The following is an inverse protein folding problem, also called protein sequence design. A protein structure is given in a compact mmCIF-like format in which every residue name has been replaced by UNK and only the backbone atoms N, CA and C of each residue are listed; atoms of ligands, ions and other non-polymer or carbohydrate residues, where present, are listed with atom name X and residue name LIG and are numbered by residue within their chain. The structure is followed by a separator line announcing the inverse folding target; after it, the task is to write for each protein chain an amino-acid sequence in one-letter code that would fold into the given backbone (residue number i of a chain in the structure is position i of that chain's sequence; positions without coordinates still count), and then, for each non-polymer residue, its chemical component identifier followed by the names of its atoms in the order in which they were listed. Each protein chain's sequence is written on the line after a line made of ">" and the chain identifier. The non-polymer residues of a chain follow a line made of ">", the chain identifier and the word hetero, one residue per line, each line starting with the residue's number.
data_IF_482634763420
#
_entry.id   IF_482634763420
#
_cell.length_a   1.000
_cell.length_b   1.000
_cell.length_c   1.000
_cell.angle_alpha   90.00
_cell.angle_beta   90.00
_cell.angle_gamma   90.00
#
_symmetry.space_group_name_H-M   'P 1'
#
loop_
_entity.id
_entity.type
_entity.pdbx_description
1 polymer ?
#
# COMPACT_ATOMS: atom_id res chain seq x y z
N UNK A 1 22.73 -5.12 -11.98
CA UNK A 1 24.57 -5.20 -12.87
C UNK A 1 25.18 -5.25 -11.63
N UNK A 2 26.47 -4.32 -11.43
CA UNK A 2 27.47 -3.85 -10.99
C UNK A 2 26.97 -2.21 -10.49
N UNK A 3 26.72 -1.48 -11.35
CA UNK A 3 25.87 -0.83 -10.68
C UNK A 3 24.65 -0.25 -10.32
N UNK A 4 24.59 0.37 -9.31
CA UNK A 4 22.80 0.39 -8.99
C UNK A 4 23.05 2.10 -8.26
N UNK A 5 21.34 2.83 -8.37
CA UNK A 5 21.41 3.98 -7.29
C UNK A 5 21.22 3.88 -5.98
N UNK A 6 21.49 4.87 -4.81
CA UNK A 6 21.55 4.40 -3.63
C UNK A 6 20.99 6.17 -3.41
N UNK A 7 20.11 6.28 -2.13
CA UNK A 7 20.02 7.62 -1.81
C UNK A 7 19.93 7.78 -0.53
N UNK A 8 20.38 9.13 -0.24
CA UNK A 8 20.77 9.66 1.45
C UNK A 8 19.80 10.68 1.76
N UNK A 9 19.48 10.86 2.88
CA UNK A 9 18.64 11.83 3.25
C UNK A 9 19.42 13.09 4.32
N UNK A 10 18.93 14.19 3.73
CA UNK A 10 20.11 15.38 5.15
C UNK A 10 19.11 15.66 5.98
N UNK A 11 19.14 15.17 7.72
CA UNK A 11 18.26 15.62 8.03
C UNK A 11 18.32 17.09 8.15
N UNK A 12 16.88 17.56 9.17
CA UNK A 12 17.37 18.74 10.08
C UNK A 12 18.56 19.35 10.70
N UNK A 13 19.44 18.01 10.64
CA UNK A 13 20.09 18.45 12.22
C UNK A 13 21.41 18.63 10.87
N UNK A 14 21.49 18.31 9.99
CA UNK A 14 22.33 18.86 8.91
C UNK A 14 23.54 17.39 8.64
N UNK A 15 22.78 16.12 9.49
CA UNK A 15 23.49 14.88 8.74
C UNK A 15 22.55 13.80 8.18
N UNK A 16 23.71 13.39 6.88
CA UNK A 16 23.53 12.37 6.09
C UNK A 16 23.02 11.37 6.47
N UNK A 17 22.03 11.08 6.18
CA UNK A 17 21.17 8.93 6.44
C UNK A 17 22.50 8.10 5.84
N UNK A 18 22.41 7.34 6.56
CA UNK A 18 23.24 5.82 5.75
C UNK A 18 22.59 5.67 4.44
N UNK A 19 22.95 5.41 3.01
CA UNK A 19 22.92 5.06 1.81
C UNK A 19 21.92 4.22 1.76
N UNK A 20 20.76 4.18 0.66
CA UNK A 20 19.51 3.15 1.05
C UNK A 20 19.71 3.14 -0.44
N UNK A 21 19.46 1.62 -1.24
CA UNK A 21 19.21 1.19 -2.62
C UNK A 21 18.13 1.64 -2.55
N UNK A 22 17.83 2.23 -4.08
CA UNK A 22 16.73 2.69 -4.21
C UNK A 22 15.71 1.18 -4.95
N UNK A 23 16.09 0.27 -5.07
CA UNK A 23 15.96 -1.31 -5.45
C UNK A 23 14.82 -0.79 -6.94
N UNK A 24 14.09 -1.68 -7.27
CA UNK A 24 12.88 -1.87 -8.03
C UNK A 24 11.82 -0.65 -8.08
N UNK A 25 11.30 -0.24 -8.68
CA UNK A 25 11.55 0.03 -10.45
C UNK A 25 12.77 0.91 -10.95
N UNK A 26 13.66 1.71 -10.39
CA UNK A 26 15.03 2.24 -10.45
C UNK A 26 15.86 1.80 -10.21
N UNK A 27 16.29 0.53 -9.81
CA UNK A 27 17.45 -0.41 -9.88
C UNK A 27 16.46 -1.15 -10.88
N UNK A 28 17.41 -1.94 -11.74
CA UNK A 28 17.24 -3.30 -12.71
C UNK A 28 18.59 -4.51 -12.66
N UNK A 29 17.96 -5.17 -13.00
CA UNK A 29 19.23 -6.02 -12.75
C UNK A 29 20.51 -6.33 -13.83
N UNK A 30 20.80 -5.00 -14.64
CA UNK A 30 21.40 -4.61 -15.43
C UNK A 30 22.22 -3.22 -14.56
N UNK A 31 22.93 -2.47 -15.09
CA UNK A 31 23.61 -1.11 -15.06
C UNK A 31 22.88 -0.06 -15.17
N UNK A 32 22.41 0.50 -13.58
CA UNK A 32 21.79 1.52 -13.66
C UNK A 32 22.45 2.74 -13.36
N UNK A 33 22.90 3.38 -14.06
CA UNK A 33 24.16 4.69 -14.48
C UNK A 33 23.47 6.26 -14.98
N UNK A 34 23.92 7.47 -14.39
CA UNK A 34 24.12 8.61 -14.99
C UNK A 34 22.31 9.60 -14.24
N UNK A 35 21.99 8.65 -13.64
CA UNK A 35 20.64 9.31 -13.30
C UNK A 35 20.65 10.54 -12.71
N UNK A 36 19.58 11.45 -13.15
CA UNK A 36 19.17 12.89 -12.78
C UNK A 36 18.36 13.51 -12.26
N UNK A 37 17.94 13.90 -11.72
CA UNK A 37 16.51 14.48 -10.98
C UNK A 37 16.27 15.91 -11.87
N UNK A 38 14.99 15.72 -12.96
CA UNK A 38 14.26 16.85 -13.27
C UNK A 38 14.48 18.44 -12.54
N UNK A 39 14.18 19.56 -13.07
CA UNK A 39 13.84 20.33 -12.39
C UNK A 39 12.50 20.40 -11.40
N UNK A 40 11.31 19.29 -12.04
CA UNK A 40 10.28 19.38 -11.04
C UNK A 40 10.41 18.50 -9.85
N UNK A 41 11.69 17.98 -9.67
CA UNK A 41 11.54 17.12 -8.21
C UNK A 41 11.45 16.05 -8.07
N UNK A 42 10.68 15.26 -9.42
CA UNK A 42 9.73 14.10 -9.27
C UNK A 42 9.89 13.51 -10.23
N UNK A 43 10.81 13.97 -11.26
CA UNK A 43 11.01 12.89 -12.30
C UNK A 43 12.65 12.78 -12.47
N UNK A 44 12.82 11.37 -12.53
CA UNK A 44 14.41 10.96 -12.24
C UNK A 44 14.76 10.18 -13.94
N UNK A 45 15.35 10.52 -14.51
CA UNK A 45 16.06 10.28 -15.96
C UNK A 45 17.98 8.99 -15.10
N UNK A 46 17.94 7.80 -16.22
CA UNK A 46 18.39 7.35 -15.86
C UNK A 46 19.08 6.55 -17.11
N UNK A 47 20.04 6.08 -17.24
CA UNK A 47 20.76 4.96 -18.78
C UNK A 47 20.96 3.51 -18.29
N UNK A 48 20.71 2.43 -18.76
CA UNK A 48 20.20 1.33 -18.90
C UNK A 48 20.24 0.57 -20.01
N UNK A 49 20.81 -0.79 -20.12
CA UNK A 49 21.03 -1.54 -20.62
C UNK A 49 19.80 -2.78 -20.72
N UNK A 50 18.65 -2.57 -20.18
CA UNK A 50 17.23 -3.11 -20.15
C UNK A 50 17.29 -3.93 -21.60
N UNK A 51 17.13 -5.74 -20.98
CA UNK A 51 16.33 -6.28 -22.37
C UNK A 51 15.15 -5.47 -22.75
N UNK A 52 15.25 -5.96 -24.09
CA UNK A 52 14.00 -5.09 -25.13
C UNK A 52 14.23 -3.38 -25.20
N UNK A 53 15.09 -3.22 -25.23
CA UNK A 53 15.78 -1.80 -25.07
C UNK A 53 16.10 -1.65 -26.71
N UNK A 54 16.05 -0.46 -27.64
CA UNK A 54 16.48 0.25 -28.63
C UNK A 54 17.98 -0.32 -28.85
N UNK A 55 19.03 -0.20 -28.30
CA UNK A 55 20.33 0.21 -28.42
C UNK A 55 21.40 -0.50 -26.91
N UNK A 56 22.57 -0.37 -26.56
CA UNK A 56 23.29 -0.55 -25.60
C UNK A 56 22.66 -0.08 -24.37
N UNK A 57 22.95 1.49 -24.21
CA UNK A 57 22.13 2.40 -23.31
C UNK A 57 21.54 3.15 -23.32
N UNK A 58 20.00 2.88 -23.07
CA UNK A 58 18.84 3.76 -23.38
C UNK A 58 18.47 4.63 -21.81
N UNK A 59 17.90 5.62 -22.73
CA UNK A 59 17.25 6.55 -21.15
C UNK A 59 15.96 6.25 -20.84
N UNK A 60 15.79 5.86 -19.46
CA UNK A 60 14.83 5.57 -19.22
C UNK A 60 14.23 6.94 -18.34
N UNK A 61 12.53 6.89 -17.84
CA UNK A 61 12.27 8.10 -17.29
C UNK A 61 11.29 6.72 -15.97
N UNK A 62 11.93 7.38 -14.60
CA UNK A 62 11.29 7.16 -13.81
C UNK A 62 10.79 8.51 -12.65
N UNK A 63 9.23 8.43 -11.92
CA UNK A 63 8.82 9.24 -11.11
C UNK A 63 8.94 8.79 -9.96
N UNK A 64 9.95 9.64 -9.49
CA UNK A 64 10.37 9.75 -8.18
C UNK A 64 9.58 9.80 -6.68
N UNK A 65 8.84 9.10 -6.20
CA UNK A 65 8.06 9.46 -5.51
C UNK A 65 8.41 8.76 -4.15
N UNK A 66 9.06 9.74 -3.39
CA UNK A 66 9.25 9.18 -1.48
C UNK A 66 8.53 7.81 -1.36
N UNK A 67 9.61 6.88 -1.36
CA UNK A 67 9.17 5.43 -1.01
C UNK A 67 7.93 4.90 -0.82
N UNK A 68 7.30 4.73 -1.77
CA UNK A 68 6.08 3.64 -1.83
C UNK A 68 6.11 2.54 -1.47
N UNK A 69 6.13 1.90 -0.20
CA UNK A 69 5.65 1.05 0.16
C UNK A 69 4.42 0.51 -0.97
N UNK A 70 4.18 -0.18 -1.24
CA UNK A 70 2.93 -0.36 -2.08
C UNK A 70 1.97 -0.85 -1.44
N UNK A 71 1.33 0.27 -1.27
CA UNK A 71 -0.39 -0.07 -0.21
C UNK A 71 -1.00 -0.71 -1.25
N UNK A 72 -1.83 -2.33 -0.72
CA UNK A 72 -2.59 -3.13 -1.48
C UNK A 72 -4.15 -2.32 -0.88
N UNK A 73 -4.87 -2.31 -1.81
CA UNK A 73 -6.31 -2.12 -1.99
C UNK A 73 -7.53 -3.08 -1.55
N UNK A 74 -7.94 -3.35 -0.04
CA UNK A 74 -9.03 -3.82 -0.02
C UNK A 74 -10.29 -3.49 -0.02
N UNK A 75 -11.05 -4.27 -0.94
CA UNK A 75 -12.58 -3.42 -1.09
C UNK A 75 -13.20 -4.64 -0.32
N UNK A 76 -14.20 -4.27 0.61
CA UNK A 76 -15.32 -4.45 1.04
C UNK A 76 -16.57 -4.13 1.12
N UNK A 77 -17.55 -5.21 1.71
CA UNK A 77 -18.98 -4.49 1.65
C UNK A 77 -19.61 -5.52 3.39
N UNK A 78 -20.13 -4.44 3.25
CA UNK A 78 -20.99 -5.16 5.31
C UNK A 78 -22.33 -5.03 5.19
N UNK A 79 -23.13 -6.16 5.34
CA UNK A 79 -24.48 -6.31 5.66
C UNK A 79 -24.80 -6.28 6.81
N UNK A 80 -26.28 -6.94 7.04
CA UNK A 80 -27.14 -7.16 8.02
C UNK A 80 -26.20 -9.22 7.94
N UNK A 81 -27.18 -10.09 8.81
CA UNK A 81 -26.53 -11.37 8.87
C UNK A 81 -27.34 -11.98 7.32
N UNK A 82 -28.12 -11.73 7.12
CA UNK A 82 -29.29 -12.31 6.08
C UNK A 82 -28.44 -11.86 4.56
N UNK A 83 -27.62 -10.86 4.52
CA UNK A 83 -26.65 -10.29 3.62
C UNK A 83 -27.85 -9.33 2.24
N UNK A 84 -28.89 -9.03 3.09
CA UNK A 84 -29.74 -8.19 2.50
C UNK A 84 -29.83 -6.91 2.61
N UNK A 85 -29.41 -6.32 3.65
CA UNK A 85 -29.54 -4.80 4.06
C UNK A 85 -28.03 -4.70 4.18
N UNK A 86 -27.35 -3.45 3.88
CA UNK A 86 -26.34 -2.65 3.46
C UNK A 86 -26.12 -1.74 4.68
N UNK A 87 -24.98 -1.97 5.85
CA UNK A 87 -25.16 -1.36 6.75
C UNK A 87 -23.79 0.12 6.58
N UNK A 88 -24.39 1.16 7.58
CA UNK A 88 -23.15 1.86 7.46
C UNK A 88 -22.73 1.80 8.92
N UNK A 89 -20.84 1.25 9.05
CA UNK A 89 -20.28 0.59 9.89
C UNK A 89 -18.88 1.64 9.58
N UNK A 90 -18.18 1.16 11.21
CA UNK A 90 -16.75 1.55 11.57
C UNK A 90 -15.88 0.74 11.38
N UNK A 91 -14.91 0.79 10.67
CA UNK A 91 -13.43 -0.67 10.34
C UNK A 91 -13.00 0.06 11.27
N UNK A 92 -12.10 -0.80 12.11
CA UNK A 92 -10.70 -0.09 12.38
C UNK A 92 -9.84 -0.94 12.72
N UNK A 93 -8.79 -0.81 11.54
CA UNK A 93 -7.55 -1.72 11.25
C UNK A 93 -6.47 -1.26 12.21
N UNK A 94 -5.80 -2.68 12.66
CA UNK A 94 -5.38 -2.65 13.84
C UNK A 94 -3.64 -3.87 13.06
N UNK A 95 -2.83 -3.18 13.33
CA UNK A 95 -1.26 -3.76 13.08
C UNK A 95 -0.95 -4.84 13.83
N UNK A 96 -0.67 -6.12 13.89
CA UNK A 96 -0.64 -7.01 15.04
C UNK A 96 0.42 -7.06 15.66
N UNK A 97 1.54 -6.58 14.94
CA UNK A 97 2.94 -6.93 16.08
C UNK A 97 3.31 -5.51 16.81
N UNK A 98 2.71 -4.45 16.07
CA UNK A 98 2.63 -3.00 17.23
C UNK A 98 1.38 -2.76 17.97
N UNK A 99 0.43 -3.27 17.85
CA UNK A 99 -0.61 -3.28 17.92
C UNK A 99 -1.39 -1.95 18.12
N UNK A 100 -1.06 -0.86 16.80
CA UNK A 100 -1.05 -0.01 16.90
C UNK A 100 -2.39 0.04 15.91
N UNK A 101 -3.54 0.99 16.52
CA UNK A 101 -4.25 1.53 15.28
C UNK A 101 -3.88 2.09 13.83
N UNK A 102 -3.97 1.35 12.54
CA UNK A 102 -3.34 1.93 11.52
C UNK A 102 -4.50 2.58 10.69
N UNK A 103 -5.28 2.53 11.01
CA UNK A 103 -6.24 3.27 10.39
C UNK A 103 -7.93 3.30 10.24
N UNK A 104 -8.73 3.90 11.09
CA UNK A 104 -10.15 3.99 10.44
C UNK A 104 -10.96 4.41 9.30
N UNK A 105 -11.88 3.49 9.33
CA UNK A 105 -12.04 3.32 7.83
C UNK A 105 -14.21 3.36 8.48
N UNK A 106 -14.57 4.25 7.22
CA UNK A 106 -16.35 4.09 7.44
C UNK A 106 -16.84 3.20 5.67
N UNK A 107 -18.09 2.20 6.21
CA UNK A 107 -18.66 1.71 4.87
C UNK A 107 -19.69 2.66 4.32
N UNK A 108 -20.08 2.82 3.37
CA UNK A 108 -21.01 3.80 2.55
C UNK A 108 -22.22 3.47 2.86
N UNK A 109 -23.02 4.41 3.46
CA UNK A 109 -24.57 3.71 4.13
C UNK A 109 -25.90 2.95 3.15
N UNK A 110 -25.58 3.77 1.23
CA UNK A 110 -26.58 3.03 0.73
C UNK A 110 -25.74 1.29 0.36
N UNK A 111 -24.49 1.21 0.36
CA UNK A 111 -23.86 -0.30 -0.37
C UNK A 111 -23.36 -0.79 0.67
N UNK A 112 -23.03 -0.37 1.74
CA UNK A 112 -22.47 -1.10 2.42
C UNK A 112 -20.60 -1.37 2.11
N UNK A 113 -20.34 -0.33 1.15
CA UNK A 113 -19.17 -0.85 0.14
C UNK A 113 -18.06 -0.01 1.37
N UNK A 114 -17.15 -0.62 1.51
CA UNK A 114 -15.59 0.41 1.89
C UNK A 114 -14.51 -0.22 1.02
N UNK A 115 -13.49 0.82 0.86
CA UNK A 115 -12.05 0.52 0.95
C UNK A 115 -10.93 0.86 2.25
N UNK A 116 -10.04 -0.25 2.02
CA UNK A 116 -9.41 -0.20 2.84
C UNK A 116 -7.65 -0.17 2.02
N UNK A 117 -6.96 0.20 3.23
CA UNK A 117 -5.07 0.32 2.50
C UNK A 117 -4.41 -0.40 3.67
N UNK A 118 -3.50 -1.64 3.14
CA UNK A 118 -2.94 -2.34 4.08
C UNK A 118 -1.68 -2.44 3.28
N UNK A 119 -0.65 -2.42 3.85
CA UNK A 119 0.89 -2.50 3.75
C UNK A 119 1.24 -4.76 3.85
N UNK A 120 1.64 -5.21 2.50
CA UNK A 120 1.29 -6.26 2.19
C UNK A 120 2.60 -6.89 2.74
N UNK A 121 3.40 -6.56 3.58
CA UNK A 121 4.53 -7.12 4.74
C UNK A 121 4.55 -7.19 5.96
N UNK A 122 2.85 -6.59 6.60
CA UNK A 122 2.07 -6.56 7.86
C UNK A 122 0.57 -7.21 8.06
N UNK A 123 0.89 -7.70 9.21
CA UNK A 123 -0.21 -8.46 9.50
C UNK A 123 -1.09 -7.72 10.42
N UNK A 124 -2.68 -7.99 9.68
CA UNK A 124 -3.57 -6.79 10.96
C UNK A 124 -4.93 -8.22 10.98
N UNK A 125 -5.50 -7.49 12.40
CA UNK A 125 -6.53 -7.54 13.03
C UNK A 125 -7.56 -6.23 12.83
N UNK A 126 -8.52 -6.51 12.16
CA UNK A 126 -9.96 -5.76 12.06
C UNK A 126 -11.29 -5.55 13.40
N UNK A 127 -11.88 -4.43 13.63
CA UNK A 127 -12.71 -4.37 14.58
C UNK A 127 -13.89 -3.40 13.26
N UNK A 128 -15.19 -4.02 13.32
CA UNK A 128 -16.35 -3.34 13.18
C UNK A 128 -17.41 -2.84 13.64
N UNK A 129 -17.89 -2.16 13.28
CA UNK A 129 -19.00 -1.71 14.52
C UNK A 129 -19.75 -0.89 13.81
N UNK A 130 -21.55 -1.66 13.82
CA UNK A 130 -22.45 -1.06 13.12
C UNK A 130 -23.69 -0.50 14.39
N UNK A 131 -24.61 0.23 14.58
CA UNK A 131 -25.06 0.65 15.21
C UNK A 131 -26.59 -1.11 14.81
N UNK A 132 -27.23 -0.98 16.04
CA UNK A 132 -27.53 -2.49 16.26
C UNK A 132 -27.22 -3.45 16.25
N UNK A 133 -26.18 -3.21 16.16
CA UNK A 133 -25.50 -4.62 15.64
C UNK A 133 -23.93 -5.04 16.85
N UNK A 134 -23.68 -6.73 17.27
CA UNK A 134 -22.68 -6.98 17.80
C UNK A 134 -21.18 -6.43 16.81
N UNK A 135 -20.21 -6.23 17.51
CA UNK A 135 -18.69 -5.90 16.62
C UNK A 135 -18.41 -7.14 16.48
N UNK A 136 -18.12 -7.42 15.10
CA UNK A 136 -17.49 -8.12 14.47
C UNK A 136 -15.96 -8.11 14.80
N UNK A 137 -14.75 -9.11 15.44
CA UNK A 137 -13.76 -8.68 15.22
C UNK A 137 -13.16 -10.29 14.66
N UNK A 138 -11.89 -10.00 14.01
CA UNK A 138 -10.72 -11.32 13.51
C UNK A 138 -10.09 -10.77 12.86
N UNK A 139 -8.86 -11.77 12.60
CA UNK A 139 -7.71 -11.44 11.87
C UNK A 139 -7.97 -11.09 10.26
N UNK A 140 -7.61 -9.96 9.07
CA UNK A 140 -7.14 -10.02 8.32
C UNK A 140 -6.24 -11.25 7.29
N UNK A 141 -7.56 -11.73 6.70
CA UNK A 141 -6.59 -12.88 6.15
C UNK A 141 -7.09 -12.78 4.71
N UNK A 142 -5.96 -12.30 3.95
CA UNK A 142 -6.40 -12.63 2.38
C UNK A 142 -5.04 -12.98 1.73
N UNK A 143 -5.11 -13.70 0.69
CA UNK A 143 -4.44 -14.24 -0.89
C UNK A 143 -3.82 -13.01 -1.32
N UNK A 144 -3.14 -12.67 -1.46
CA UNK A 144 -2.24 -11.46 -2.20
C UNK A 144 -2.76 -11.08 -3.40
N UNK A 145 -3.13 -11.92 -3.82
CA UNK A 145 -3.47 -12.22 -5.54
C UNK A 145 -4.66 -11.78 -6.16
N UNK A 146 -5.96 -11.86 -5.39
CA UNK A 146 -7.18 -11.65 -5.87
C UNK A 146 -7.81 -10.18 -5.64
N UNK A 147 -8.50 -10.09 -7.15
CA UNK A 147 -9.27 -8.47 -6.99
C UNK A 147 -10.46 -8.88 -6.39
N UNK A 148 -10.88 -9.99 -5.18
CA UNK A 148 -12.25 -10.08 -5.04
C UNK A 148 -12.46 -9.06 -3.31
N UNK A 149 -13.95 -8.73 -3.86
CA UNK A 149 -14.38 -8.04 -2.68
C UNK A 149 -14.82 -8.83 -1.78
N UNK A 150 -14.26 -8.31 -0.41
CA UNK A 150 -14.38 -9.24 0.99
C UNK A 150 -15.63 -8.74 1.40
N UNK A 151 -16.37 -10.15 2.13
CA UNK A 151 -18.15 -9.50 2.61
C UNK A 151 -17.74 -10.06 3.98
N UNK A 152 -18.87 -9.17 4.86
CA UNK A 152 -18.82 -9.20 5.99
C UNK A 152 -20.24 -9.19 6.32
N UNK A 153 -21.13 -9.62 7.38
CA UNK A 153 -22.34 -9.88 7.84
C UNK A 153 -22.10 -10.03 9.52
N UNK A 154 -23.14 -9.07 9.65
CA UNK A 154 -23.32 -8.82 11.71
C UNK A 154 -24.24 -9.27 11.57
N UNK A 155 -24.34 -9.67 13.17
CA UNK A 155 -25.00 -10.40 14.06
C UNK A 155 -25.91 -8.80 14.53
N UNK A 156 -27.15 -9.05 14.72
CA UNK A 156 -27.92 -7.93 15.42
C UNK A 156 -28.08 -8.35 17.03
N UNK A 157 -28.13 -7.12 17.76
CA UNK A 157 -28.27 -6.92 19.18
C UNK A 157 -29.91 -6.88 18.90
N UNK A 158 -29.91 -7.88 20.03
CA UNK A 158 -31.63 -8.10 19.99
C UNK A 158 -32.39 -6.88 21.06
#
# INVERSE_FOLDING_TARGET
>A
GGYDIFKTVLSENGEWSNPENMGFPINTVTDDIFFVVAADGKTGYYSSSQEGGYGGQDIYKVILKDQYEKLHVIKGEIFNLDGTVPLSAKITLIENETAKVQGIYKSKDATGKFIMLVKPDKTYSYVIQADGYYPKTDELNFDINDNQTLRFNLEPKN
#
